data_IF_782951050308
#
_entry.id   IF_782951050308
#
_cell.length_a   1.000
_cell.length_b   1.000
_cell.length_c   1.000
_cell.angle_alpha   90.00
_cell.angle_beta   90.00
_cell.angle_gamma   90.00
#
_symmetry.space_group_name_H-M   'P 1'
#
loop_
_entity.id
_entity.type
_entity.pdbx_description
1 polymer ?
#
# COMPACT_ATOMS: atom_id res chain seq x y z
N UNK A 1 48.28 -33.50 24.99
CA UNK A 1 48.12 -32.58 23.97
C UNK A 1 48.87 -33.12 22.56
N UNK A 2 48.10 -34.29 21.95
CA UNK A 2 48.31 -34.93 21.19
C UNK A 2 47.73 -34.98 19.77
N UNK A 3 46.31 -34.61 20.31
CA UNK A 3 44.90 -34.81 19.43
C UNK A 3 44.20 -33.96 19.10
N UNK A 4 44.65 -32.69 19.53
CA UNK A 4 44.26 -31.22 18.71
C UNK A 4 45.04 -30.46 17.07
N UNK A 5 46.08 -31.68 17.13
CA UNK A 5 47.16 -31.37 15.85
C UNK A 5 46.41 -32.17 14.57
N UNK A 6 45.82 -32.91 14.52
CA UNK A 6 45.29 -34.03 13.91
C UNK A 6 44.28 -33.25 12.77
N UNK A 7 43.32 -32.65 13.47
CA UNK A 7 42.25 -32.25 12.91
C UNK A 7 42.71 -31.07 11.74
N UNK A 8 43.04 -29.94 12.15
CA UNK A 8 43.77 -29.11 11.40
C UNK A 8 44.69 -28.86 10.22
N UNK A 9 45.43 -30.25 9.99
CA UNK A 9 45.71 -30.26 8.78
C UNK A 9 45.27 -31.12 7.45
N UNK A 10 43.84 -31.63 8.36
CA UNK A 10 42.81 -32.03 7.12
C UNK A 10 42.08 -31.24 6.29
N UNK A 11 42.30 -29.80 6.72
CA UNK A 11 41.27 -28.52 6.07
C UNK A 11 42.09 -27.93 5.09
N UNK A 12 43.57 -28.19 5.16
CA UNK A 12 44.42 -27.42 4.49
C UNK A 12 45.03 -28.16 3.32
N UNK A 13 45.08 -29.56 2.94
CA UNK A 13 44.87 -30.72 1.44
C UNK A 13 43.94 -30.34 0.76
N UNK A 14 42.93 -30.43 1.00
CA UNK A 14 41.65 -29.68 -0.14
C UNK A 14 41.78 -28.65 -1.12
N UNK A 15 42.33 -28.09 -0.58
CA UNK A 15 42.58 -26.65 -1.20
C UNK A 15 43.33 -26.31 -2.34
N UNK A 16 44.36 -27.28 -2.88
CA UNK A 16 45.48 -27.56 -4.32
C UNK A 16 45.93 -28.33 -5.24
N UNK A 17 45.02 -28.83 -5.58
CA UNK A 17 45.83 -29.43 -7.28
C UNK A 17 45.01 -29.49 -8.05
N UNK A 18 44.70 -29.06 -9.15
CA UNK A 18 44.23 -29.17 -10.38
C UNK A 18 43.88 -27.89 -11.02
N UNK A 19 43.91 -27.61 -11.90
CA UNK A 19 44.02 -26.45 -13.21
C UNK A 19 44.36 -27.17 -14.55
N UNK A 20 43.66 -27.24 -15.24
CA UNK A 20 43.10 -26.69 -16.31
C UNK A 20 42.28 -28.00 -17.25
N UNK A 21 41.76 -27.77 -18.88
CA UNK A 21 40.94 -26.38 -19.30
C UNK A 21 39.20 -27.13 -19.56
N UNK A 22 38.51 -26.26 -19.61
CA UNK A 22 37.28 -25.83 -20.57
C UNK A 22 36.46 -27.30 -21.10
N UNK A 23 35.41 -27.16 -21.19
CA UNK A 23 34.03 -27.28 -22.19
C UNK A 23 33.38 -28.72 -22.42
N UNK A 24 32.29 -28.43 -22.36
CA UNK A 24 31.64 -29.66 -22.37
C UNK A 24 30.74 -30.14 -21.14
N UNK A 25 29.47 -29.52 -20.54
CA UNK A 25 28.26 -30.58 -19.79
C UNK A 25 27.12 -30.27 -20.67
N UNK A 26 26.40 -31.15 -20.53
CA UNK A 26 25.29 -31.39 -22.07
C UNK A 26 24.33 -30.91 -21.61
N UNK A 27 23.00 -30.91 -22.36
CA UNK A 27 21.81 -29.90 -22.51
C UNK A 27 20.71 -30.79 -21.45
N UNK A 28 19.82 -30.06 -21.26
CA UNK A 28 18.42 -30.40 -21.11
C UNK A 28 17.60 -30.27 -22.40
N UNK A 29 16.71 -30.63 -22.74
CA UNK A 29 15.98 -30.83 -24.18
C UNK A 29 14.97 -29.54 -24.22
N UNK A 30 14.87 -29.22 -26.04
CA UNK A 30 13.67 -27.90 -25.83
C UNK A 30 12.98 -28.18 -26.56
N UNK A 31 11.73 -27.95 -25.62
CA UNK A 31 10.43 -27.69 -26.16
C UNK A 31 9.57 -26.77 -25.90
N UNK A 32 9.07 -25.27 -26.63
CA UNK A 32 8.34 -24.45 -26.75
C UNK A 32 8.88 -22.97 -26.75
N UNK A 33 9.95 -22.78 -27.75
CA UNK A 33 10.72 -21.51 -27.65
C UNK A 33 9.45 -20.77 -29.01
N UNK A 34 9.08 -20.10 -28.64
CA UNK A 34 8.29 -18.83 -29.51
C UNK A 34 9.03 -18.73 -31.12
N UNK A 35 8.38 -18.27 -31.75
CA UNK A 35 9.13 -17.79 -33.11
C UNK A 35 9.75 -16.39 -32.84
N UNK A 36 11.17 -16.16 -33.27
CA UNK A 36 12.25 -15.83 -32.67
C UNK A 36 11.70 -13.64 -33.38
N UNK A 37 10.94 -13.89 -34.60
CA UNK A 37 10.32 -12.73 -35.31
C UNK A 37 9.04 -11.94 -34.10
N UNK A 38 9.01 -12.76 -32.64
CA UNK A 38 8.05 -11.84 -31.97
C UNK A 38 8.75 -11.35 -30.82
N UNK A 39 9.38 -11.91 -30.60
CA UNK A 39 10.30 -11.29 -29.30
C UNK A 39 11.27 -10.34 -29.68
N UNK A 40 11.31 -9.54 -30.69
CA UNK A 40 12.28 -8.37 -31.62
C UNK A 40 11.26 -7.19 -31.78
N UNK A 41 9.94 -7.27 -32.15
CA UNK A 41 9.68 -5.70 -31.59
C UNK A 41 8.82 -4.79 -30.21
N UNK A 42 9.33 -5.34 -29.43
CA UNK A 42 8.92 -4.66 -27.82
C UNK A 42 10.02 -3.79 -27.44
N UNK A 43 10.86 -3.81 -27.95
CA UNK A 43 12.23 -2.85 -27.70
C UNK A 43 12.83 -1.83 -28.23
N UNK A 44 11.61 -1.42 -29.56
CA UNK A 44 12.19 -0.14 -30.27
C UNK A 44 11.28 1.12 -29.80
N UNK A 45 11.12 1.19 -28.25
CA UNK A 45 10.42 2.38 -28.33
C UNK A 45 11.71 3.53 -27.35
N UNK A 46 12.00 4.50 -28.34
CA UNK A 46 13.40 5.32 -27.80
C UNK A 46 12.32 6.07 -26.38
N UNK A 47 13.16 5.78 -25.28
CA UNK A 47 12.34 6.25 -23.93
C UNK A 47 13.46 7.20 -23.86
N UNK A 48 13.27 8.32 -23.62
CA UNK A 48 14.03 9.55 -22.86
C UNK A 48 14.58 9.15 -22.15
N UNK A 49 15.92 9.67 -21.76
CA UNK A 49 17.05 8.76 -20.79
C UNK A 49 16.10 9.21 -19.28
N UNK A 50 15.57 7.83 -18.50
CA UNK A 50 15.18 7.63 -17.34
C UNK A 50 16.66 7.76 -16.36
N UNK A 51 16.49 8.72 -15.51
CA UNK A 51 17.72 8.47 -14.11
C UNK A 51 17.45 6.91 -14.15
N UNK A 52 18.71 6.12 -13.84
CA UNK A 52 19.10 4.97 -13.71
C UNK A 52 18.06 4.33 -12.32
N UNK A 53 17.60 3.09 -12.65
CA UNK A 53 16.85 2.36 -11.47
C UNK A 53 17.63 2.68 -9.73
N UNK A 54 19.18 2.64 -10.26
CA UNK A 54 20.04 3.30 -8.93
C UNK A 54 19.34 4.06 -8.29
N UNK A 55 19.13 5.07 -8.33
CA UNK A 55 18.82 6.26 -7.70
C UNK A 55 17.57 6.46 -7.05
N UNK A 56 16.16 5.83 -7.45
CA UNK A 56 14.98 4.66 -7.12
C UNK A 56 15.46 4.04 -5.59
N UNK A 57 16.52 3.45 -5.80
CA UNK A 57 16.23 2.47 -4.45
C UNK A 57 17.27 3.16 -3.30
N UNK A 58 17.94 4.12 -3.73
CA UNK A 58 18.73 5.30 -2.82
C UNK A 58 18.07 6.55 -2.01
N UNK A 59 16.57 6.37 -2.78
CA UNK A 59 15.50 7.44 -1.83
C UNK A 59 15.61 8.84 -1.97
N UNK A 60 16.29 8.98 -3.11
CA UNK A 60 16.71 10.35 -3.33
C UNK A 60 15.26 10.94 -4.50
N UNK A 61 14.51 11.45 -4.00
CA UNK A 61 13.20 12.23 -5.02
C UNK A 61 12.12 11.75 -4.81
N UNK A 62 10.75 12.20 -4.28
CA UNK A 62 9.83 11.62 -4.33
C UNK A 62 9.17 11.26 -5.46
N UNK A 63 8.25 10.55 -5.73
CA UNK A 63 8.04 10.13 -7.04
C UNK A 63 7.28 11.39 -7.67
N UNK A 64 7.70 12.20 -8.75
CA UNK A 64 6.91 13.26 -9.48
C UNK A 64 5.90 13.06 -9.74
N UNK A 65 5.27 14.16 -10.34
CA UNK A 65 3.57 13.68 -11.04
C UNK A 65 3.76 13.40 -12.23
N UNK A 66 4.87 13.80 -12.92
CA UNK A 66 5.71 13.41 -14.27
C UNK A 66 6.32 11.83 -14.34
N UNK A 67 6.80 11.06 -13.20
CA UNK A 67 7.61 10.17 -13.10
C UNK A 67 5.87 8.80 -13.11
N UNK A 68 5.59 9.70 -12.43
CA UNK A 68 3.79 8.92 -12.51
C UNK A 68 3.27 8.89 -13.82
N UNK A 69 3.42 9.51 -14.18
CA UNK A 69 2.56 9.35 -14.97
C UNK A 69 3.49 9.01 -16.43
N UNK A 70 4.65 9.14 -16.64
CA UNK A 70 5.65 8.02 -17.47
C UNK A 70 5.24 7.08 -17.14
N UNK A 71 5.14 6.40 -15.59
CA UNK A 71 4.66 4.82 -15.09
C UNK A 71 3.61 4.36 -15.82
N UNK A 72 2.73 5.05 -15.47
CA UNK A 72 1.49 4.85 -15.63
C UNK A 72 0.87 4.69 -17.46
N UNK A 73 2.22 5.19 -18.18
CA UNK A 73 1.94 5.20 -19.38
C UNK A 73 2.92 4.13 -19.84
N UNK A 74 3.57 3.77 -19.28
CA UNK A 74 5.20 2.62 -19.75
C UNK A 74 4.41 1.42 -18.65
N UNK A 75 3.32 1.30 -18.24
CA UNK A 75 2.60 -0.14 -17.76
C UNK A 75 1.85 -0.41 -18.32
N UNK A 76 1.74 -1.32 -19.18
CA UNK A 76 0.25 -1.87 -19.43
C UNK A 76 -0.96 -2.55 -18.50
N UNK A 77 -2.45 -1.37 -18.96
CA UNK A 77 -3.13 -1.18 -17.92
C UNK A 77 -3.67 -2.83 -17.67
N UNK A 78 -4.55 -3.38 -17.02
CA UNK A 78 -5.25 -4.41 -16.60
C UNK A 78 -6.58 -3.98 -17.46
N UNK A 79 -6.70 -5.18 -18.09
CA UNK A 79 -7.81 -4.69 -19.55
C UNK A 79 -9.18 -5.04 -18.31
N UNK A 80 -9.40 -6.04 -17.42
CA UNK A 80 -10.34 -6.36 -16.34
C UNK A 80 -10.88 -5.23 -15.49
N UNK A 81 -10.02 -3.97 -14.86
CA UNK A 81 -10.23 -2.85 -14.31
C UNK A 81 -10.32 -1.69 -14.99
N UNK A 82 -9.76 -1.68 -16.22
CA UNK A 82 -9.73 -0.07 -16.74
C UNK A 82 -10.63 0.57 -17.44
N UNK A 83 -11.96 0.11 -17.35
CA UNK A 83 -12.96 0.96 -17.18
C UNK A 83 -13.79 1.55 -15.89
N UNK A 84 -13.21 0.31 -14.62
CA UNK A 84 -14.19 0.81 -13.55
C UNK A 84 -14.39 2.57 -13.18
N UNK A 85 -15.04 2.52 -12.42
CA UNK A 85 -15.55 3.87 -11.80
C UNK A 85 -14.09 4.81 -10.43
N UNK A 86 -13.90 5.59 -11.40
CA UNK A 86 -12.07 6.32 -10.88
C UNK A 86 -11.15 5.78 -10.95
N UNK A 87 -11.03 4.22 -11.55
CA UNK A 87 -9.83 3.96 -11.99
C UNK A 87 -9.22 4.43 -13.51
N UNK A 88 -10.61 4.38 -14.37
CA UNK A 88 -10.24 4.75 -15.90
C UNK A 88 -9.45 5.95 -16.10
N UNK A 89 -9.54 6.98 -15.08
CA UNK A 89 -8.70 8.25 -15.53
C UNK A 89 -7.72 8.83 -14.13
N UNK A 90 -6.50 8.58 -14.38
CA UNK A 90 -6.05 8.98 -12.90
C UNK A 90 -6.13 10.58 -12.33
N UNK A 91 -6.53 11.55 -13.64
CA UNK A 91 -6.80 12.98 -12.89
C UNK A 91 -8.00 12.90 -11.82
N UNK A 92 -8.54 12.12 -11.86
CA UNK A 92 -9.44 11.44 -10.71
C UNK A 92 -9.14 11.93 -9.39
N UNK A 93 -8.24 10.74 -8.95
CA UNK A 93 -7.42 10.43 -8.14
C UNK A 93 -6.73 11.95 -7.65
N UNK A 94 -5.95 12.24 -9.04
CA UNK A 94 -5.57 14.02 -8.34
C UNK A 94 -5.96 14.60 -8.26
N UNK A 95 -7.55 15.04 -8.87
CA UNK A 95 -7.98 16.08 -8.50
C UNK A 95 -8.90 15.74 -6.97
N UNK A 96 -9.26 14.59 -6.38
CA UNK A 96 -9.18 14.29 -5.15
C UNK A 96 -8.64 14.70 -4.29
N UNK A 97 -7.25 14.12 -4.38
CA UNK A 97 -6.23 14.08 -3.81
C UNK A 97 -6.41 15.50 -3.39
N UNK A 98 -6.09 16.45 -4.00
CA UNK A 98 -5.56 17.78 -4.18
C UNK A 98 -6.80 19.01 -3.64
N UNK A 99 -8.07 18.14 -4.00
CA UNK A 99 -8.91 18.87 -2.93
C UNK A 99 -9.03 18.82 -1.55
N UNK A 100 -9.12 17.51 -1.47
CA UNK A 100 -8.63 16.91 0.22
C UNK A 100 -7.43 17.76 0.86
N UNK A 101 -6.03 17.51 -0.19
CA UNK A 101 -4.92 18.35 0.95
C UNK A 101 -5.16 19.78 0.85
N UNK A 102 -6.44 20.78 -0.60
CA UNK A 102 -6.68 22.18 -0.02
C UNK A 102 -7.50 22.12 1.28
N UNK A 103 -8.18 21.28 1.45
CA UNK A 103 -9.26 21.40 2.53
C UNK A 103 -8.61 21.44 3.74
N UNK A 104 -7.56 20.33 3.63
CA UNK A 104 -7.22 20.13 5.39
C UNK A 104 -6.05 21.01 5.45
N UNK A 105 -5.24 21.63 4.73
CA UNK A 105 -4.32 22.72 5.34
C UNK A 105 -4.75 23.58 4.91
N UNK A 106 -5.90 24.36 4.21
CA UNK A 106 -6.06 26.05 4.38
C UNK A 106 -7.78 25.87 4.47
N UNK A 107 -8.89 25.40 3.48
CA UNK A 107 -10.26 25.85 3.41
C UNK A 107 -10.82 25.37 4.59
N UNK A 108 -10.37 24.10 5.33
CA UNK A 108 -11.15 23.48 6.63
C UNK A 108 -10.76 24.23 7.59
N UNK A 109 -9.53 24.34 8.13
CA UNK A 109 -8.77 25.72 9.44
C UNK A 109 -9.09 26.86 9.26
N UNK A 110 -9.36 27.43 7.94
CA UNK A 110 -9.71 29.32 7.53
C UNK A 110 -11.43 28.97 7.85
N UNK A 111 -12.18 28.12 7.74
CA UNK A 111 -13.69 28.44 7.91
C UNK A 111 -13.84 27.82 9.53
N UNK A 112 -13.27 27.13 10.06
CA UNK A 112 -13.00 27.16 11.59
C UNK A 112 -12.20 27.75 12.35
N UNK A 113 -11.80 29.13 11.70
CA UNK A 113 -10.84 29.92 12.72
C UNK A 113 -11.85 30.55 13.74
N UNK A 114 -13.10 30.98 13.35
CA UNK A 114 -14.02 31.40 14.35
C UNK A 114 -14.97 31.01 14.51
N UNK A 115 -15.12 29.69 14.47
CA UNK A 115 -16.13 29.04 14.95
C UNK A 115 -15.81 27.88 16.30
N UNK A 116 -16.52 27.59 17.14
CA UNK A 116 -16.40 25.94 17.90
C UNK A 116 -16.40 25.14 17.31
N UNK A 117 -15.60 24.24 17.48
CA UNK A 117 -15.84 22.98 17.33
C UNK A 117 -16.95 22.27 16.75
N UNK A 118 -17.40 21.86 15.93
CA UNK A 118 -18.88 21.06 15.08
C UNK A 118 -19.21 19.77 16.37
N UNK A 119 -20.19 19.92 16.71
CA UNK A 119 -20.94 18.40 17.27
C UNK A 119 -21.15 17.86 16.32
N UNK A 120 -20.13 16.98 15.66
CA UNK A 120 -20.31 15.89 14.60
C UNK A 120 -20.58 14.29 15.17
N UNK A 121 -20.78 14.17 16.35
CA UNK A 121 -20.68 12.78 16.85
C UNK A 121 -21.22 11.64 16.36
N UNK A 122 -22.93 12.23 16.21
CA UNK A 122 -23.71 11.73 15.39
C UNK A 122 -23.33 10.62 13.85
N UNK A 123 -22.92 12.23 13.33
CA UNK A 123 -22.53 11.72 11.72
C UNK A 123 -20.88 11.15 11.65
N UNK A 124 -20.22 11.13 12.55
CA UNK A 124 -19.00 10.18 12.82
C UNK A 124 -19.52 8.87 13.07
N UNK A 125 -19.91 8.36 14.27
CA UNK A 125 -21.07 7.75 14.64
C UNK A 125 -21.41 6.74 13.33
N UNK A 126 -22.51 7.35 12.59
CA UNK A 126 -23.12 6.46 11.50
C UNK A 126 -21.80 6.18 10.49
N UNK A 127 -20.98 6.92 10.25
CA UNK A 127 -20.13 6.82 9.33
C UNK A 127 -19.07 5.59 9.53
N UNK A 128 -18.86 5.63 11.01
CA UNK A 128 -17.97 4.77 11.59
C UNK A 128 -18.54 3.17 11.43
N UNK A 129 -20.32 3.15 11.44
CA UNK A 129 -20.96 1.89 11.60
C UNK A 129 -21.03 1.84 9.82
N UNK A 130 -21.20 2.46 8.99
CA UNK A 130 -20.94 2.51 7.72
C UNK A 130 -19.33 1.89 7.11
N UNK A 131 -18.74 1.96 7.83
CA UNK A 131 -17.17 1.69 7.08
C UNK A 131 -17.22 0.43 7.93
N UNK A 132 -17.44 0.09 9.07
CA UNK A 132 -17.54 -1.24 9.75
C UNK A 132 -18.38 -2.41 8.67
N UNK A 133 -20.14 -1.97 8.34
CA UNK A 133 -20.84 -3.01 7.04
C UNK A 133 -19.75 -2.63 6.10
N UNK A 134 -19.14 -1.89 5.60
CA UNK A 134 -18.71 -2.08 4.02
C UNK A 134 -17.27 -2.76 3.56
N UNK A 135 -16.58 -2.49 4.97
CA UNK A 135 -15.59 -3.78 4.80
C UNK A 135 -15.70 -5.07 5.36
N UNK A 136 -16.67 -5.19 6.07
CA UNK A 136 -17.20 -6.20 6.20
C UNK A 136 -17.86 -7.10 5.17
N UNK A 137 -18.38 -6.05 4.52
CA UNK A 137 -19.03 -6.85 3.20
C UNK A 137 -17.68 -7.06 1.91
N UNK A 138 -16.70 -6.63 2.17
CA UNK A 138 -15.90 -6.55 1.41
C UNK A 138 -15.13 -7.43 1.50
N UNK A 139 -14.83 -8.40 2.62
CA UNK A 139 -14.27 -9.12 3.08
C UNK A 139 -14.99 -10.67 2.75
N UNK A 140 -16.03 -10.40 2.34
CA UNK A 140 -17.43 -11.63 1.95
C UNK A 140 -17.23 -11.46 0.31
N UNK A 141 -16.63 -10.45 -0.42
CA UNK A 141 -16.84 -10.46 -1.71
C UNK A 141 -15.02 -10.73 -2.49
N UNK A 142 -15.37 -11.68 -3.35
CA UNK A 142 -13.83 -12.11 -4.02
C UNK A 142 -13.94 -11.28 -5.52
N UNK A 143 -14.92 -11.17 -6.10
CA UNK A 143 -14.59 -10.71 -7.49
C UNK A 143 -13.93 -9.32 -7.77
N UNK A 144 -14.43 -8.43 -7.01
CA UNK A 144 -13.66 -6.71 -7.23
C UNK A 144 -12.89 -6.41 -5.75
N UNK A 145 -12.46 -7.11 -5.25
CA UNK A 145 -11.67 -6.60 -3.72
C UNK A 145 -11.17 -5.29 -4.00
N UNK A 146 -10.23 -5.74 -5.05
CA UNK A 146 -9.36 -4.31 -5.24
C UNK A 146 -9.82 -3.17 -5.65
N UNK A 147 -10.84 -2.80 -6.20
CA UNK A 147 -11.65 -1.71 -6.47
C UNK A 147 -12.40 -1.39 -5.05
N UNK A 148 -13.07 -2.25 -4.41
CA UNK A 148 -13.59 -2.01 -3.15
C UNK A 148 -12.99 -1.37 -2.13
N UNK A 149 -11.43 -1.70 -2.30
CA UNK A 149 -10.45 -1.49 -1.47
C UNK A 149 -9.68 -0.19 -1.51
N UNK A 150 -10.04 0.65 -3.06
CA UNK A 150 -9.56 1.64 -3.58
C UNK A 150 -10.80 2.61 -2.69
N UNK A 151 -11.95 2.11 -3.05
CA UNK A 151 -12.72 3.01 -2.80
C UNK A 151 -13.02 3.34 -1.34
N UNK A 152 -12.48 2.03 -0.79
CA UNK A 152 -12.83 2.88 1.30
C UNK A 152 -11.92 3.24 1.73
N UNK A 153 -10.69 3.39 0.54
CA UNK A 153 -9.45 4.50 0.98
C UNK A 153 -9.41 5.97 0.88
N UNK A 154 -10.65 6.20 -0.52
CA UNK A 154 -11.09 7.40 -0.69
C UNK A 154 -12.39 7.66 0.53
N UNK A 155 -12.73 7.19 1.09
CA UNK A 155 -13.69 7.39 2.04
C UNK A 155 -13.28 7.62 3.40
N UNK A 156 -11.87 6.83 3.75
CA UNK A 156 -11.22 7.16 4.78
C UNK A 156 -10.36 8.82 4.57
N UNK A 157 -10.85 9.31 3.53
CA UNK A 157 -10.01 10.49 3.80
C UNK A 157 -11.22 11.57 4.35
N UNK A 158 -12.34 11.17 4.43
CA UNK A 158 -13.35 11.87 5.76
C UNK A 158 -13.18 12.12 7.02
N UNK A 159 -12.28 11.21 7.46
CA UNK A 159 -11.59 10.94 8.86
C UNK A 159 -10.42 12.26 9.08
N UNK A 160 -9.95 12.30 8.32
CA UNK A 160 -8.87 13.69 8.53
C UNK A 160 -9.63 15.01 8.50
N UNK A 161 -10.89 14.89 7.07
CA UNK A 161 -11.92 16.10 7.39
C UNK A 161 -12.86 16.05 8.56
N UNK A 162 -13.22 15.31 9.20
CA UNK A 162 -13.81 15.32 10.70
C UNK A 162 -12.74 16.26 12.00
N UNK A 163 -11.60 15.52 11.92
CA UNK A 163 -10.69 16.15 13.07
C UNK A 163 -10.46 17.49 12.57
N UNK A 164 -10.16 18.01 11.58
CA UNK A 164 -9.90 19.57 11.06
C UNK A 164 -11.44 20.69 11.82
N UNK A 165 -12.55 19.94 11.38
CA UNK A 165 -14.14 20.30 11.21
C UNK A 165 -14.46 20.08 13.42
N UNK A 166 -13.78 19.42 13.81
CA UNK A 166 -13.79 19.26 15.45
C UNK A 166 -12.47 19.96 16.20
N UNK A 167 -11.81 20.40 15.47
CA UNK A 167 -10.73 21.29 15.89
C UNK A 167 -9.45 20.19 16.62
N UNK A 168 -9.55 19.07 16.35
CA UNK A 168 -8.94 18.06 17.12
C UNK A 168 -7.25 17.29 16.24
N UNK A 169 -7.04 18.92 16.12
CA UNK A 169 -5.52 18.95 15.43
C UNK A 169 -4.09 17.99 15.81
N UNK A 170 -4.40 17.48 17.26
CA UNK A 170 -3.40 16.70 17.42
C UNK A 170 -3.79 15.25 17.49
N UNK A 171 -5.08 14.65 16.46
CA UNK A 171 -5.14 13.70 15.97
C UNK A 171 -4.43 13.46 14.54
N UNK A 172 -4.53 14.54 14.05
CA UNK A 172 -3.52 14.72 12.54
C UNK A 172 -2.15 14.54 12.82
N UNK A 173 -1.73 13.57 12.94
CA UNK A 173 -0.15 13.31 12.76
C UNK A 173 0.16 13.15 11.72
N UNK A 174 1.78 13.78 11.59
CA UNK A 174 2.31 13.14 10.27
C UNK A 174 2.01 11.95 9.41
N UNK A 175 2.34 11.06 10.77
CA UNK A 175 1.74 9.57 9.80
C UNK A 175 0.46 9.26 9.51
N UNK A 176 -0.42 9.67 10.39
CA UNK A 176 -1.51 9.98 9.96
C UNK A 176 -1.85 10.77 8.47
N UNK A 177 -1.41 11.58 8.46
CA UNK A 177 -1.45 12.70 6.90
C UNK A 177 -0.93 11.24 5.83
N UNK A 178 0.80 11.13 6.44
CA UNK A 178 1.16 9.81 5.41
C UNK A 178 0.50 9.12 4.95
N UNK A 179 -0.40 8.25 5.75
CA UNK A 179 -0.95 7.23 5.49
C UNK A 179 -2.04 7.28 4.69
N UNK A 180 -3.14 8.69 5.10
CA UNK A 180 -3.95 9.16 4.25
C UNK A 180 -3.90 9.15 3.00
N UNK A 181 -2.40 10.18 2.84
CA UNK A 181 -2.50 10.39 1.58
C UNK A 181 -1.69 9.42 0.48
N UNK A 182 -1.17 8.30 1.25
CA UNK A 182 -0.08 7.02 0.12
C UNK A 182 -1.35 6.53 0.08
N UNK A 183 -2.29 5.39 0.99
CA UNK A 183 -2.88 4.38 0.79
C UNK A 183 -4.05 4.81 -0.34
N UNK A 184 -5.16 5.94 -0.93
CA UNK A 184 -5.11 5.89 -2.28
C UNK A 184 -4.23 6.14 -3.21
N UNK A 185 -3.05 6.03 -3.47
CA UNK A 185 -2.35 6.18 -4.18
C UNK A 185 -1.69 5.31 -4.52
N UNK A 186 -1.11 4.04 -4.10
CA UNK A 186 -0.57 2.89 -3.97
C UNK A 186 -2.11 2.09 -4.40
N UNK A 187 -3.25 1.89 -3.15
CA UNK A 187 -4.63 1.39 -3.91
C UNK A 187 -4.94 1.67 -5.51
N UNK A 188 -4.46 2.86 -5.89
CA UNK A 188 -5.08 3.52 -7.26
C UNK A 188 -4.05 2.30 -7.97
N UNK A 189 -2.51 2.37 -7.62
CA UNK A 189 -1.88 1.37 -8.40
C UNK A 189 -2.16 0.21 -8.55
N UNK A 190 -2.12 -0.36 -7.40
CA UNK A 190 -2.65 -1.80 -7.28
C UNK A 190 -3.77 -2.09 -8.20
N UNK A 191 -5.09 -1.69 -8.01
CA UNK A 191 -6.40 -1.86 -8.69
C UNK A 191 -6.36 -1.51 -10.27
N UNK A 192 -5.28 -0.48 -10.76
CA UNK A 192 -5.10 -0.39 -11.97
C UNK A 192 -4.09 -1.20 -12.83
N UNK A 193 -3.15 -2.09 -12.13
CA UNK A 193 -2.17 -2.68 -12.94
C UNK A 193 -2.22 -3.79 -12.45
N UNK A 194 -2.19 -4.08 -11.38
CA UNK A 194 -2.09 -5.96 -10.61
C UNK A 194 -3.37 -6.25 -9.99
N UNK A 195 -4.50 -5.96 -10.49
CA UNK A 195 -5.74 -6.36 -9.63
C UNK A 195 -5.64 -7.81 -9.65
N UNK A 196 -5.08 -8.75 -8.36
CA UNK A 196 -5.05 -10.16 -7.66
C UNK A 196 -3.80 -10.48 -7.44
N UNK A 197 -3.86 -11.83 -7.14
CA UNK A 197 -2.47 -12.44 -6.19
C UNK A 197 -2.25 -12.19 -5.21
N UNK A 198 -1.16 -12.66 -4.43
CA UNK A 198 -0.49 -12.52 -3.20
C UNK A 198 -1.35 -11.60 -2.45
N UNK A 199 -0.99 -10.04 -3.06
CA UNK A 199 -1.33 -8.65 -2.96
C UNK A 199 -2.94 -8.86 -2.33
N UNK A 200 -3.72 -9.13 -2.59
CA UNK A 200 -5.30 -9.06 -2.54
C UNK A 200 -5.14 -9.93 -0.88
N UNK A 201 -5.06 -10.84 -0.45
CA UNK A 201 -4.37 -11.42 1.03
C UNK A 201 -3.98 -10.35 2.08
N UNK A 202 -3.42 -9.15 1.45
CA UNK A 202 -2.79 -8.30 2.36
C UNK A 202 -3.70 -7.08 2.50
N UNK A 203 -4.83 -7.20 1.36
CA UNK A 203 -5.81 -6.21 1.33
C UNK A 203 -7.22 -6.21 2.04
N UNK A 204 -7.34 -8.44 2.15
CA UNK A 204 -8.34 -8.35 2.93
C UNK A 204 -7.90 -8.24 4.30
N UNK A 205 -6.60 -8.73 4.88
CA UNK A 205 -5.88 -9.01 6.59
C UNK A 205 -6.31 -6.62 6.81
N UNK A 206 -5.94 -6.04 5.70
CA UNK A 206 -6.18 -4.86 6.32
C UNK A 206 -7.50 -4.24 7.02
N UNK A 207 -8.35 -4.68 5.48
CA UNK A 207 -9.62 -4.70 5.71
C UNK A 207 -10.28 -4.98 6.65
N UNK A 208 -9.93 -5.95 7.29
CA UNK A 208 -10.57 -7.03 8.91
C UNK A 208 -10.01 -5.92 10.23
N UNK A 209 -8.85 -6.02 9.60
CA UNK A 209 -8.03 -5.37 10.80
C UNK A 209 -8.92 -3.69 11.29
N UNK A 210 -8.85 -3.15 9.95
CA UNK A 210 -10.10 -2.15 9.95
C UNK A 210 -11.41 -2.01 10.69
N UNK A 211 -11.99 -3.32 9.93
CA UNK A 211 -13.18 -3.64 10.63
C UNK A 211 -13.11 -3.35 12.14
N UNK A 212 -12.46 -4.29 12.88
CA UNK A 212 -12.05 -4.05 14.60
C UNK A 212 -11.73 -2.06 14.84
N UNK A 213 -10.67 -1.21 13.73
CA UNK A 213 -10.33 -0.74 14.54
C UNK A 213 -11.75 0.64 14.07
N UNK A 214 -12.47 0.56 13.77
CA UNK A 214 -13.72 1.62 13.39
C UNK A 214 -14.83 0.44 14.52
N UNK A 215 -15.06 -0.20 14.89
CA UNK A 215 -15.87 -1.04 15.61
C UNK A 215 -15.06 -0.19 17.07
N UNK A 216 -14.23 -0.07 17.16
CA UNK A 216 -13.55 0.28 18.54
C UNK A 216 -13.86 1.79 18.55
N UNK A 217 -13.67 2.81 17.40
CA UNK A 217 -13.97 4.26 17.30
C UNK A 217 -15.49 3.97 17.49
N UNK A 218 -16.13 3.33 17.20
CA UNK A 218 -18.03 3.22 17.35
C UNK A 218 -18.22 3.45 18.79
N UNK A 219 -17.38 2.33 19.80
CA UNK A 219 -17.49 2.09 21.05
C UNK A 219 -17.14 3.41 21.72
N UNK A 220 -15.68 3.93 21.28
CA UNK A 220 -15.28 5.45 21.70
C UNK A 220 -16.26 6.46 21.99
N UNK A 221 -17.02 6.52 21.08
CA UNK A 221 -18.23 7.55 20.55
C UNK A 221 -19.23 7.43 21.25
N UNK A 222 -19.96 6.21 22.10
CA UNK A 222 -20.79 5.95 22.42
C UNK A 222 -20.71 6.20 24.33
N UNK A 223 -19.91 7.07 24.68
CA UNK A 223 -19.90 8.29 25.73
C UNK A 223 -19.50 7.57 26.52
N UNK A 224 -19.06 8.22 27.77
CA UNK A 224 -18.10 7.69 28.92
C UNK A 224 -18.54 6.52 29.44
N UNK A 225 -19.68 6.32 29.69
CA UNK A 225 -19.94 4.75 30.17
C UNK A 225 -19.49 3.43 29.46
N UNK A 226 -19.07 3.61 28.10
CA UNK A 226 -18.36 2.68 27.31
C UNK A 226 -16.76 2.77 27.45
N UNK A 227 -16.36 3.75 27.77
CA UNK A 227 -15.10 4.30 27.52
C UNK A 227 -14.59 3.27 28.32
N UNK A 228 -14.66 2.94 29.81
CA UNK A 228 -14.30 1.74 30.76
C UNK A 228 -13.91 0.77 30.45
N UNK A 229 -14.77 0.33 29.35
CA UNK A 229 -14.56 -1.17 28.82
C UNK A 229 -13.75 -1.32 27.51
N UNK A 230 -12.79 -0.37 26.55
CA UNK A 230 -11.90 -0.18 26.14
C UNK A 230 -10.36 -0.60 26.82
N UNK A 231 -10.30 -1.32 26.97
CA UNK A 231 -9.18 -1.31 27.79
C UNK A 231 -7.61 -2.06 26.95
N UNK A 232 -8.50 -2.68 25.67
CA UNK A 232 -7.85 -3.07 24.86
C UNK A 232 -7.17 -2.38 23.61
N UNK A 233 -7.66 -1.36 23.53
CA UNK A 233 -6.75 -0.12 22.49
C UNK A 233 -5.16 -0.22 22.46
N UNK A 234 -4.60 -0.84 23.68
CA UNK A 234 -2.90 -1.64 23.11
C UNK A 234 -2.62 -2.43 22.27
N UNK A 235 -4.10 -3.56 22.26
CA UNK A 235 -3.70 -4.88 21.09
C UNK A 235 -4.19 -4.17 20.23
N UNK A 236 -4.94 -3.32 19.84
CA UNK A 236 -5.53 -2.83 18.56
C UNK A 236 -4.41 -2.21 17.64
N UNK A 237 -3.62 -1.32 18.58
CA UNK A 237 -2.12 -0.43 18.21
C UNK A 237 -0.90 -1.29 17.66
N UNK A 238 -1.14 -3.01 18.50
CA UNK A 238 -0.40 -3.87 18.72
C UNK A 238 -0.38 -4.79 16.94
N UNK A 239 -2.02 -5.28 17.24
CA UNK A 239 -2.39 -6.05 15.39
C UNK A 239 -2.28 -4.91 14.18
N UNK A 240 -2.30 -3.73 14.43
CA UNK A 240 -2.09 -2.57 13.30
C UNK A 240 -0.29 -2.79 12.98
N UNK A 241 0.47 -2.61 13.91
CA UNK A 241 1.90 -2.85 13.55
C UNK A 241 2.25 -3.90 13.42
N UNK A 242 1.76 -5.54 13.77
CA UNK A 242 1.95 -6.75 13.28
C UNK A 242 1.58 -6.75 12.16
N UNK A 243 0.28 -6.06 11.35
CA UNK A 243 -0.08 -6.23 9.74
C UNK A 243 0.79 -5.36 9.54
N UNK A 244 1.01 -4.04 9.89
CA UNK A 244 2.25 -3.12 9.23
C UNK A 244 3.43 -4.21 8.95
N UNK A 245 4.03 -4.54 9.87
CA UNK A 245 5.37 -5.14 9.60
C UNK A 245 5.35 -6.41 8.70
N UNK A 246 4.22 -6.88 8.21
CA UNK A 246 3.83 -8.34 7.81
C UNK A 246 3.85 -7.44 6.48
N UNK A 247 3.05 -6.95 6.54
CA UNK A 247 3.04 -5.76 4.92
C UNK A 247 4.52 -5.83 4.47
N UNK A 248 5.51 -5.24 5.01
CA UNK A 248 6.84 -4.70 4.74
C UNK A 248 7.62 -5.95 4.29
N UNK A 249 7.43 -6.96 5.07
CA UNK A 249 8.07 -8.14 5.05
C UNK A 249 7.71 -9.04 3.79
N UNK A 250 6.72 -9.01 3.28
CA UNK A 250 6.21 -9.29 1.68
C UNK A 250 6.65 -8.96 0.64
N UNK A 251 7.66 -7.62 0.92
CA UNK A 251 8.09 -6.95 -0.81
C UNK A 251 9.29 -7.38 -0.51
#
# INVERSE_FOLDING_TARGET
MRDFHRKTRMFHLAASQKRLPMRHALSPTPETSWPPSLVLKFYDVDLPPIRTTSSYIRGEGGLTLLDYFAFSAALSKDPRTIDWFLVRNPIYLVIIMMAYHYFIQYLGPKFMKDRNPLDLSRLIMIFNVTQIVYNVWMVNEMANVCWHYYMSKIMDLLDTIFFVLRKKNNQITPLHLLHHTGMPVISFICVRFYPGGHGTLTLLLNSFVHSIMYFYYLLAGLGPGFKKYLWWKHYLTLLQMYLYKLVTSLQ
#
